data_IF_407580905843
#
_entry.id   IF_407580905843
#
_cell.length_a   1.000
_cell.length_b   1.000
_cell.length_c   1.000
_cell.angle_alpha   90.00
_cell.angle_beta   90.00
_cell.angle_gamma   90.00
#
_symmetry.space_group_name_H-M   'P 1'
#
loop_
_entity.id
_entity.type
_entity.pdbx_description
1 polymer ?
#
# COMPACT_ATOMS: atom_id res chain seq x y z
N UNK A 1 2.46 -51.33 24.43
CA UNK A 1 0.90 -50.76 24.04
C UNK A 1 0.76 -49.47 25.37
N UNK A 2 0.53 -49.74 26.46
CA UNK A 2 0.32 -48.84 27.57
C UNK A 2 1.24 -47.84 27.36
N UNK A 3 2.61 -48.06 27.40
CA UNK A 3 3.11 -46.80 27.22
C UNK A 3 3.45 -45.69 25.89
N UNK A 4 2.93 -46.08 24.83
CA UNK A 4 2.61 -45.18 23.96
C UNK A 4 1.06 -44.45 24.59
N UNK A 5 -0.09 -44.95 24.78
CA UNK A 5 -0.76 -44.68 25.29
C UNK A 5 -0.28 -43.02 25.92
N UNK A 6 -0.01 -43.35 27.24
CA UNK A 6 0.51 -42.15 28.22
C UNK A 6 1.31 -41.13 27.19
N UNK A 7 2.28 -41.74 26.01
CA UNK A 7 2.91 -40.06 25.49
C UNK A 7 2.20 -39.49 24.57
N UNK A 8 1.06 -40.15 24.02
CA UNK A 8 0.13 -39.64 23.13
C UNK A 8 -0.93 -39.15 24.10
N UNK A 9 -1.24 -39.15 25.52
CA UNK A 9 -2.00 -38.58 25.91
C UNK A 9 -1.33 -37.38 26.53
N UNK A 10 -0.19 -37.42 26.48
CA UNK A 10 0.47 -36.37 27.08
C UNK A 10 1.07 -35.25 26.56
N UNK A 11 1.16 -35.92 24.88
CA UNK A 11 1.08 -34.80 23.69
C UNK A 11 0.12 -34.08 23.34
N UNK A 12 -1.05 -34.54 23.59
CA UNK A 12 -2.39 -34.06 23.08
C UNK A 12 -2.29 -32.99 24.63
N UNK A 13 -2.78 -33.99 25.77
CA UNK A 13 -2.32 -32.47 26.96
C UNK A 13 -1.71 -31.30 26.29
N UNK A 14 -0.42 -31.41 26.54
CA UNK A 14 0.40 -30.50 25.97
C UNK A 14 0.16 -29.39 25.09
N UNK A 15 -0.45 -30.08 23.54
CA UNK A 15 -0.98 -29.55 22.68
C UNK A 15 -2.26 -28.83 22.90
N UNK A 16 -3.40 -29.07 23.88
CA UNK A 16 -4.03 -28.42 24.50
C UNK A 16 -3.63 -27.07 24.76
N UNK A 17 -3.15 -27.31 25.84
CA UNK A 17 -2.52 -26.52 26.81
C UNK A 17 -1.30 -25.48 25.68
N UNK A 18 -0.92 -25.17 24.77
CA UNK A 18 -0.37 -24.11 23.79
C UNK A 18 -1.70 -24.08 23.24
N UNK A 19 -2.65 -24.33 22.42
CA UNK A 19 -3.79 -23.98 21.80
C UNK A 19 -4.68 -22.74 23.20
N UNK A 20 -4.54 -23.25 24.24
CA UNK A 20 -5.30 -22.56 25.17
C UNK A 20 -4.17 -21.34 25.09
N UNK A 21 -2.98 -21.29 25.47
CA UNK A 21 -2.38 -20.12 25.38
C UNK A 21 -2.05 -19.25 24.12
N UNK A 22 -2.26 -19.78 23.22
CA UNK A 22 -2.24 -19.16 21.99
C UNK A 22 -3.58 -18.46 21.44
N UNK A 23 -5.00 -18.78 22.41
CA UNK A 23 -6.38 -18.09 22.61
C UNK A 23 -6.62 -16.81 23.35
N UNK A 24 -5.36 -17.04 24.01
CA UNK A 24 -4.98 -15.88 25.07
C UNK A 24 -4.29 -14.88 24.51
N UNK A 25 -3.26 -15.06 23.29
CA UNK A 25 -2.85 -14.20 22.86
C UNK A 25 -3.37 -12.95 22.32
N UNK A 26 -3.37 -11.15 23.52
CA UNK A 26 -4.67 -10.53 22.68
C UNK A 26 -4.07 -10.26 21.32
N UNK A 27 -3.05 -10.14 20.64
CA UNK A 27 -3.12 -9.68 19.48
C UNK A 27 -3.43 -10.93 18.27
N UNK A 28 -3.86 -11.83 18.85
CA UNK A 28 -3.95 -13.13 17.89
C UNK A 28 -5.98 -12.62 17.89
N UNK A 29 -6.10 -12.52 19.28
CA UNK A 29 -7.64 -11.94 19.25
C UNK A 29 -8.38 -11.22 18.60
N UNK A 30 -7.37 -10.31 18.71
CA UNK A 30 -7.53 -8.81 17.81
C UNK A 30 -7.65 -8.75 16.56
N UNK A 31 -6.31 -10.06 15.83
CA UNK A 31 -6.50 -9.74 14.87
C UNK A 31 -7.61 -10.83 14.26
N UNK A 32 -7.54 -12.01 14.84
CA UNK A 32 -8.97 -13.11 14.53
C UNK A 32 -10.55 -12.44 14.50
N UNK A 33 -10.31 -11.02 15.30
CA UNK A 33 -11.95 -10.83 15.71
C UNK A 33 -11.81 -9.57 14.04
N UNK A 34 -10.90 -8.83 13.75
CA UNK A 34 -10.69 -8.37 12.83
C UNK A 34 -10.93 -8.66 11.25
N UNK A 35 -9.89 -10.14 10.91
CA UNK A 35 -10.22 -10.79 9.90
C UNK A 35 -11.75 -11.35 9.44
N UNK A 36 -12.94 -11.51 10.78
CA UNK A 36 -13.96 -11.59 9.97
C UNK A 36 -15.37 -10.62 10.83
N UNK A 37 -14.55 -9.15 11.10
CA UNK A 37 -15.66 -8.26 11.24
C UNK A 37 -14.97 -7.40 10.66
N UNK A 38 -15.24 -7.42 9.08
CA UNK A 38 -14.67 -6.47 8.14
C UNK A 38 -16.67 -5.44 8.47
N UNK A 39 -16.98 -4.18 8.30
CA UNK A 39 -18.23 -4.29 8.56
C UNK A 39 -18.86 -4.36 7.53
N UNK A 40 -20.30 -4.41 7.13
CA UNK A 40 -20.93 -4.62 6.03
C UNK A 40 -20.92 -3.59 4.82
N UNK A 41 -20.85 -4.76 3.61
CA UNK A 41 -20.77 -3.74 2.19
C UNK A 41 -21.71 -3.29 1.44
N UNK A 42 -21.31 -1.53 1.62
CA UNK A 42 -22.01 -0.77 0.96
C UNK A 42 -21.17 -1.12 -0.65
N UNK A 43 -21.64 -1.36 -1.58
CA UNK A 43 -21.23 -1.87 -3.00
C UNK A 43 -20.70 0.56 -3.59
N UNK A 44 -19.99 0.81 -3.68
CA UNK A 44 -19.59 2.10 -4.61
C UNK A 44 -20.49 2.05 -5.57
N UNK A 45 -21.46 2.67 -6.28
CA UNK A 45 -22.17 2.53 -7.14
C UNK A 45 -21.35 3.53 -8.34
N UNK A 46 -21.01 4.49 -7.70
CA UNK A 46 -19.93 5.42 -8.81
C UNK A 46 -19.16 4.89 -9.22
N UNK A 47 -19.42 4.95 -11.04
CA UNK A 47 -18.36 4.08 -11.84
C UNK A 47 -16.83 5.35 -12.00
N UNK A 48 -17.01 6.59 -11.89
CA UNK A 48 -15.69 7.03 -11.77
C UNK A 48 -15.13 6.98 -10.69
N UNK A 49 -14.95 6.47 -9.47
CA UNK A 49 -14.54 6.89 -7.89
C UNK A 49 -14.14 5.08 -8.22
N UNK A 50 -14.82 4.01 -8.65
CA UNK A 50 -14.15 2.75 -9.35
C UNK A 50 -13.03 2.72 -10.37
N UNK A 51 -13.18 3.51 -11.40
CA UNK A 51 -12.18 3.53 -12.14
C UNK A 51 -10.82 4.33 -11.86
N UNK A 52 -10.79 5.42 -10.72
CA UNK A 52 -9.60 6.21 -10.35
C UNK A 52 -9.02 5.01 -9.14
N UNK A 53 -9.59 3.93 -8.78
CA UNK A 53 -9.21 3.03 -7.66
C UNK A 53 -8.78 2.31 -8.54
N UNK A 54 -9.18 1.54 -9.66
CA UNK A 54 -8.83 0.72 -10.38
C UNK A 54 -7.40 1.02 -11.46
N UNK A 55 -7.24 2.62 -11.50
CA UNK A 55 -6.00 2.91 -12.10
C UNK A 55 -4.85 2.79 -10.89
N UNK A 56 -4.78 3.34 -9.74
CA UNK A 56 -4.40 2.93 -8.55
C UNK A 56 -3.63 1.68 -8.76
N UNK A 57 -4.84 0.86 -8.16
CA UNK A 57 -4.60 -0.49 -8.14
C UNK A 57 -4.38 -1.25 -9.24
N UNK A 58 -4.06 -0.53 -10.64
CA UNK A 58 -3.76 -0.86 -11.33
C UNK A 58 -2.82 -2.64 -11.77
N UNK A 59 -1.64 -2.45 -10.91
CA UNK A 59 -0.83 -3.35 -10.89
C UNK A 59 -1.43 -4.78 -9.96
N UNK A 60 -2.22 -5.03 -9.54
CA UNK A 60 -2.83 -5.67 -8.83
C UNK A 60 -3.89 -6.23 -9.41
N UNK A 61 -4.76 -5.96 -10.82
CA UNK A 61 -5.33 -6.49 -12.07
C UNK A 61 -4.70 -7.37 -12.82
N UNK A 62 -4.85 -8.50 -13.37
CA UNK A 62 -4.52 -9.26 -14.33
C UNK A 62 -4.36 -8.24 -15.51
N UNK A 63 -3.72 -9.20 -16.49
CA UNK A 63 -3.15 -8.21 -18.19
C UNK A 63 -4.66 -8.06 -18.92
N UNK A 64 -5.62 -8.76 -18.75
CA UNK A 64 -6.62 -8.50 -19.68
C UNK A 64 -7.72 -7.61 -19.05
N UNK A 65 -7.92 -7.37 -17.82
CA UNK A 65 -8.40 -6.58 -16.50
C UNK A 65 -7.94 -4.84 -16.99
N UNK A 66 -6.84 -5.00 -16.81
CA UNK A 66 -5.82 -3.60 -17.29
C UNK A 66 -6.21 -3.44 -18.68
N UNK A 67 -6.31 -3.64 -19.66
CA UNK A 67 -6.41 -3.44 -20.97
C UNK A 67 -8.02 -2.73 -20.97
N UNK A 68 -8.71 -3.68 -20.69
CA UNK A 68 -10.41 -2.92 -20.30
C UNK A 68 -10.25 -1.94 -19.53
N UNK A 69 -9.83 -1.99 -18.78
CA UNK A 69 -10.18 -0.39 -17.96
C UNK A 69 -9.33 0.80 -18.69
N UNK A 70 -7.87 0.29 -19.62
CA UNK A 70 -7.82 1.63 -19.85
C UNK A 70 -8.69 1.68 -21.88
N UNK A 71 -8.99 0.75 -22.29
CA UNK A 71 -10.06 0.76 -23.03
C UNK A 71 -11.41 1.52 -22.60
N UNK A 72 -12.01 1.53 -21.44
CA UNK A 72 -12.91 2.25 -20.48
C UNK A 72 -12.31 3.60 -20.60
N UNK A 73 -11.43 4.00 -19.87
CA UNK A 73 -11.06 5.31 -19.83
C UNK A 73 -11.07 6.29 -21.06
N UNK A 74 -10.92 5.28 -22.30
CA UNK A 74 -10.74 6.14 -23.30
C UNK A 74 -12.04 5.96 -24.43
N UNK A 75 -12.81 5.75 -23.69
CA UNK A 75 -14.24 5.24 -24.32
C UNK A 75 -15.41 6.69 -23.76
N UNK A 76 -14.83 6.95 -22.70
CA UNK A 76 -15.50 7.46 -22.24
C UNK A 76 -15.05 9.26 -21.93
N UNK A 77 -16.34 9.71 -22.59
CA UNK A 77 -15.43 11.59 -22.27
C UNK A 77 -15.57 11.88 -20.99
N UNK A 78 -14.78 11.69 -20.09
CA UNK A 78 -14.24 12.07 -18.79
C UNK A 78 -14.36 13.50 -18.76
N UNK A 79 -14.92 14.33 -18.22
CA UNK A 79 -15.06 15.79 -18.70
C UNK A 79 -13.81 15.93 -17.05
N UNK A 80 -12.86 15.43 -17.20
CA UNK A 80 -12.24 16.21 -15.61
C UNK A 80 -11.72 17.62 -15.51
N UNK A 81 -12.33 18.21 -15.01
CA UNK A 81 -11.32 19.59 -14.63
C UNK A 81 -10.58 19.17 -13.19
N UNK A 82 -9.13 18.68 -13.69
CA UNK A 82 -7.99 18.92 -13.03
C UNK A 82 -7.51 20.29 -12.95
N UNK A 83 -7.12 20.82 -11.93
CA UNK A 83 -7.20 22.25 -11.51
C UNK A 83 -5.73 22.66 -12.53
N UNK A 84 -6.77 23.19 -13.51
CA UNK A 84 -5.69 24.11 -14.41
C UNK A 84 -4.64 23.42 -15.32
N UNK A 85 -5.21 21.92 -15.59
CA UNK A 85 -4.55 21.44 -17.18
C UNK A 85 -5.87 21.41 -18.13
N UNK A 86 -5.96 22.17 -18.69
CA UNK A 86 -6.61 22.06 -20.48
C UNK A 86 -6.36 20.53 -20.67
N UNK A 87 -7.14 19.75 -20.77
CA UNK A 87 -6.55 18.20 -21.28
C UNK A 87 -7.20 18.93 -23.07
N UNK A 88 -6.63 19.39 -23.60
CA UNK A 88 -6.96 19.71 -25.00
C UNK A 88 -6.72 18.38 -25.94
N UNK A 89 -8.10 17.89 -26.56
CA UNK A 89 -7.87 16.37 -27.33
C UNK A 89 -7.88 15.06 -27.11
N UNK A 90 -8.72 14.68 -27.63
CA UNK A 90 -8.80 13.12 -27.73
C UNK A 90 -7.44 11.95 -28.31
N UNK A 91 -6.51 13.05 -29.31
CA UNK A 91 -5.34 12.36 -29.76
C UNK A 91 -4.23 11.92 -28.88
N UNK A 92 -3.85 12.36 -27.71
CA UNK A 92 -2.94 12.10 -26.90
C UNK A 92 -3.53 11.27 -26.07
N UNK A 93 -4.66 10.72 -25.90
CA UNK A 93 -5.47 9.67 -25.17
C UNK A 93 -5.08 8.44 -25.59
N UNK A 94 -5.27 8.53 -27.37
CA UNK A 94 -5.02 7.38 -28.19
C UNK A 94 -3.92 6.60 -28.61
N UNK A 95 -2.57 7.69 -28.14
CA UNK A 95 -0.81 7.21 -28.83
C UNK A 95 -0.12 6.29 -27.50
N UNK A 96 -1.37 6.51 -26.12
CA UNK A 96 -0.85 5.52 -25.03
C UNK A 96 -1.54 4.50 -25.02
N UNK A 97 -2.26 4.32 -26.23
CA UNK A 97 -3.04 3.16 -25.76
C UNK A 97 -2.39 2.10 -26.93
N UNK A 98 -1.99 2.64 -27.83
CA UNK A 98 -1.33 1.85 -29.03
C UNK A 98 0.24 1.22 -28.54
N UNK A 99 1.00 1.81 -28.07
CA UNK A 99 1.94 1.81 -26.68
C UNK A 99 2.00 0.75 -26.02
N UNK A 100 0.46 0.75 -25.27
CA UNK A 100 0.07 -0.25 -24.30
C UNK A 100 -0.61 -1.56 -24.88
N UNK A 101 -0.54 -0.84 -26.29
CA UNK A 101 -1.81 -2.71 -27.04
C UNK A 101 -0.17 -3.02 -27.58
N UNK A 102 0.79 -2.47 -27.99
CA UNK A 102 1.69 -3.08 -28.51
C UNK A 102 2.84 -3.74 -27.68
N UNK A 103 2.98 -3.29 -26.46
CA UNK A 103 3.58 -4.05 -25.22
C UNK A 103 3.05 -5.52 -24.75
N UNK A 104 1.45 -5.28 -24.96
CA UNK A 104 0.03 -6.64 -24.51
C UNK A 104 0.14 -7.38 -25.81
N UNK A 105 0.64 -7.38 -26.81
CA UNK A 105 0.21 -8.38 -28.04
C UNK A 105 1.55 -8.77 -28.16
N UNK A 106 2.83 -8.55 -27.36
CA UNK A 106 4.24 -9.15 -27.43
C UNK A 106 4.93 -8.62 -28.67
N UNK A 107 4.77 -7.30 -29.12
CA UNK A 107 5.42 -6.79 -30.51
C UNK A 107 6.89 -6.16 -30.04
N UNK A 108 7.19 -6.71 -29.38
CA UNK A 108 8.91 -6.25 -28.82
C UNK A 108 9.37 -6.44 -30.21
N UNK A 109 9.27 -6.95 -31.03
CA UNK A 109 10.43 -7.83 -31.95
C UNK A 109 10.32 -7.45 -33.53
N UNK A 110 9.68 -6.15 -33.80
CA UNK A 110 10.08 -5.63 -35.23
C UNK A 110 10.96 -4.29 -34.59
N UNK A 111 11.94 -3.89 -35.64
CA UNK A 111 13.34 -3.33 -35.58
C UNK A 111 12.95 -1.62 -35.78
N UNK A 112 11.53 -1.62 -35.77
CA UNK A 112 11.52 0.28 -35.37
C UNK A 112 10.37 0.00 -34.00
N UNK A 113 9.78 -1.31 -33.95
CA UNK A 113 9.56 -1.05 -31.78
C UNK A 113 10.48 -1.03 -30.96
N UNK A 114 11.94 -1.52 -31.53
CA UNK A 114 13.11 -1.12 -30.69
C UNK A 114 13.67 0.21 -30.35
N UNK A 115 13.68 0.98 -30.95
CA UNK A 115 13.84 2.62 -31.20
C UNK A 115 13.16 3.50 -30.47
N UNK A 116 11.65 3.04 -30.62
CA UNK A 116 10.55 3.66 -29.83
C UNK A 116 10.30 3.24 -28.32
N UNK A 117 10.76 2.08 -28.08
CA UNK A 117 10.27 0.89 -27.04
C UNK A 117 11.39 1.48 -25.69
N UNK A 118 12.33 1.95 -26.36
CA UNK A 118 13.89 1.89 -25.43
C UNK A 118 13.70 3.04 -24.39
N UNK A 119 13.61 4.69 -25.22
CA UNK A 119 13.85 5.96 -24.92
C UNK A 119 13.10 6.33 -23.81
N UNK A 120 12.05 6.02 -23.72
CA UNK A 120 11.26 7.19 -22.03
C UNK A 120 9.62 6.39 -21.68
N UNK A 121 9.36 5.40 -22.45
CA UNK A 121 8.14 4.43 -21.19
C UNK A 121 8.15 3.34 -20.95
N UNK A 122 9.33 3.04 -20.58
CA UNK A 122 9.59 1.68 -20.06
C UNK A 122 10.01 1.20 -18.62
N UNK A 123 10.29 2.22 -17.56
CA UNK A 123 10.07 2.02 -16.21
C UNK A 123 9.25 1.54 -15.28
N UNK A 124 8.09 1.81 -15.50
CA UNK A 124 6.78 1.63 -14.47
C UNK A 124 5.93 0.49 -15.54
N UNK A 125 5.79 0.21 -16.50
CA UNK A 125 5.34 -0.65 -17.47
C UNK A 125 5.79 -2.14 -18.17
N UNK A 126 6.99 -1.92 -18.01
CA UNK A 126 7.73 -3.18 -18.25
C UNK A 126 7.86 -4.47 -17.17
N UNK A 127 8.58 -3.74 -15.70
CA UNK A 127 7.95 -4.46 -14.75
C UNK A 127 6.61 -5.04 -14.43
N UNK A 128 5.22 -4.41 -15.03
CA UNK A 128 4.44 -4.96 -15.08
C UNK A 128 3.87 -6.57 -16.26
N UNK A 129 5.39 -6.56 -17.00
CA UNK A 129 4.98 -7.66 -17.81
C UNK A 129 5.91 -8.93 -17.64
N UNK A 130 6.27 -8.98 -16.20
CA UNK A 130 6.97 -10.55 -15.56
C UNK A 130 6.56 -11.23 -14.70
N UNK A 131 5.13 -10.55 -14.21
CA UNK A 131 4.47 -12.10 -13.25
C UNK A 131 3.54 -12.96 -14.50
N UNK A 132 3.40 -14.36 -14.59
CA UNK A 132 2.67 -15.17 -15.51
C UNK A 132 1.05 -14.54 -16.17
N UNK A 133 0.65 -13.92 -15.14
CA UNK A 133 -0.65 -13.11 -15.69
C UNK A 133 -0.45 -11.42 -15.65
N UNK A 134 0.44 -10.90 -14.70
CA UNK A 134 0.83 -9.59 -15.17
C UNK A 134 -0.24 -8.84 -13.47
N UNK A 135 -0.76 -10.00 -12.99
CA UNK A 135 -1.27 -9.44 -11.28
C UNK A 135 0.03 -9.49 -10.36
N UNK A 136 -0.03 -8.48 -9.28
CA UNK A 136 0.89 -8.25 -8.45
C UNK A 136 0.19 -8.58 -6.78
N UNK A 137 1.13 -9.01 -6.06
CA UNK A 137 -0.08 -8.98 -4.83
C UNK A 137 0.06 -8.06 -4.00
N UNK A 138 1.02 -7.58 -3.80
CA UNK A 138 1.36 -5.88 -3.32
C UNK A 138 1.77 -4.85 -4.24
N UNK A 139 1.46 -4.17 -3.96
CA UNK A 139 1.64 -2.73 -4.51
C UNK A 139 1.42 -1.50 -3.82
N UNK A 140 2.31 -0.76 -3.87
CA UNK A 140 2.48 0.83 -2.65
C UNK A 140 3.21 1.97 -4.04
N UNK A 141 3.28 2.98 -3.61
CA UNK A 141 3.53 4.01 -4.22
C UNK A 141 3.52 5.75 -3.70
N UNK A 142 4.08 6.52 -4.51
CA UNK A 142 4.10 8.07 -3.88
C UNK A 142 3.71 8.77 -5.59
N UNK A 143 2.54 9.35 -5.40
CA UNK A 143 2.65 10.27 -6.40
C UNK A 143 2.83 11.77 -6.10
N UNK A 144 4.10 12.60 -6.44
CA UNK A 144 4.03 14.20 -6.08
C UNK A 144 3.72 14.89 -7.32
N UNK A 145 2.91 16.41 -7.59
CA UNK A 145 3.08 17.10 -8.58
C UNK A 145 4.56 18.01 -8.59
N UNK A 146 4.30 18.74 -9.20
CA UNK A 146 6.08 19.71 -9.40
C UNK A 146 5.76 20.82 -8.41
N UNK A 147 5.04 21.19 -7.93
CA UNK A 147 5.16 21.91 -6.61
C UNK A 147 4.13 21.21 -5.36
N UNK A 148 5.00 21.13 -4.05
CA UNK A 148 3.97 20.68 -3.24
C UNK A 148 4.71 21.73 -2.01
N UNK A 149 3.61 22.21 -1.38
CA UNK A 149 3.89 23.08 -0.13
C UNK A 149 4.61 24.66 -0.62
N UNK A 150 4.45 25.03 -1.36
CA UNK A 150 5.40 25.79 -2.04
C UNK A 150 6.99 25.68 -2.11
N UNK A 151 7.16 24.43 -2.64
CA UNK A 151 8.44 23.68 -2.74
C UNK A 151 8.21 23.33 -4.05
N UNK A 152 9.36 23.52 -4.97
CA UNK A 152 9.15 23.66 -6.78
C UNK A 152 10.31 21.99 -6.38
N UNK A 153 9.99 21.09 -7.41
CA UNK A 153 10.31 19.86 -7.20
C UNK A 153 10.88 19.73 -8.96
N UNK A 154 11.86 19.74 -8.95
CA UNK A 154 12.80 19.61 -10.50
C UNK A 154 13.16 18.49 -10.83
N UNK A 155 13.69 17.69 -9.52
CA UNK A 155 14.83 16.98 -9.98
C UNK A 155 13.96 15.42 -8.99
N UNK A 156 14.71 14.24 -9.37
CA UNK A 156 14.27 13.23 -8.42
C UNK A 156 14.65 12.77 -6.95
N UNK A 157 16.10 13.86 -6.81
CA UNK A 157 16.31 13.49 -5.44
C UNK A 157 15.21 14.78 -4.87
N UNK A 158 14.93 15.89 -5.18
CA UNK A 158 14.26 17.06 -4.81
C UNK A 158 12.84 16.12 -4.25
N UNK A 159 12.02 15.41 -4.82
CA UNK A 159 10.86 14.42 -5.30
C UNK A 159 10.91 13.55 -3.83
N UNK A 160 12.19 12.61 -4.05
CA UNK A 160 12.41 12.17 -2.72
C UNK A 160 12.48 12.87 -1.75
N UNK A 161 13.22 13.79 -1.27
CA UNK A 161 13.44 14.63 -0.15
C UNK A 161 11.84 15.22 0.27
N UNK A 162 11.39 15.56 -0.64
CA UNK A 162 9.84 16.38 -0.16
C UNK A 162 8.60 14.87 0.41
N UNK A 163 8.93 13.75 -0.74
CA UNK A 163 8.21 12.64 -0.04
C UNK A 163 8.67 11.98 1.23
N UNK A 164 9.61 12.09 1.68
CA UNK A 164 10.43 11.47 3.05
C UNK A 164 9.67 12.94 3.99
N UNK A 165 9.95 13.62 3.82
CA UNK A 165 9.27 14.37 4.81
C UNK A 165 8.04 14.31 4.78
N UNK A 166 7.29 14.90 4.01
CA UNK A 166 5.47 13.97 3.96
C UNK A 166 5.17 13.04 4.88
N UNK A 167 6.57 11.99 4.54
CA UNK A 167 6.21 10.62 5.16
C UNK A 167 6.18 10.75 6.55
N UNK A 168 7.24 11.35 7.22
CA UNK A 168 7.64 11.43 8.28
C UNK A 168 7.05 12.67 9.32
N UNK A 169 6.26 13.42 8.34
CA UNK A 169 4.87 14.00 9.34
C UNK A 169 4.00 13.53 9.24
N UNK A 170 3.79 12.65 8.72
CA UNK A 170 2.12 11.92 8.44
C UNK A 170 2.63 10.33 10.34
N UNK A 171 3.65 10.45 9.91
CA UNK A 171 4.05 9.32 11.15
C UNK A 171 4.01 9.92 12.66
N UNK A 172 4.68 11.14 12.66
CA UNK A 172 4.33 12.21 13.51
C UNK A 172 3.28 12.38 13.93
N UNK A 173 1.94 12.52 12.70
CA UNK A 173 0.93 13.24 13.18
C UNK A 173 0.12 11.95 13.52
N UNK A 174 -0.38 10.99 12.98
CA UNK A 174 -0.41 9.68 13.68
C UNK A 174 0.18 9.28 14.69
N UNK A 175 0.96 9.42 15.13
CA UNK A 175 1.21 9.09 16.43
C UNK A 175 0.66 9.93 17.59
N UNK A 176 1.04 10.95 17.42
CA UNK A 176 0.08 12.31 17.76
C UNK A 176 -1.48 12.14 18.48
N UNK A 177 -2.09 11.78 17.45
CA UNK A 177 -3.60 11.49 17.40
C UNK A 177 -3.51 10.19 18.08
N UNK A 178 -3.22 9.22 18.21
CA UNK A 178 -3.27 7.83 18.97
C UNK A 178 -2.27 8.07 20.35
N UNK A 179 -2.42 8.97 20.67
CA UNK A 179 -1.02 9.28 22.10
C UNK A 179 0.13 8.09 22.16
N UNK A 180 0.56 8.14 21.36
CA UNK A 180 2.01 8.06 20.96
C UNK A 180 3.19 8.96 20.78
N UNK A 181 4.56 8.61 21.07
CA UNK A 181 5.89 9.70 20.86
C UNK A 181 5.98 8.72 19.63
N UNK A 182 6.51 9.85 18.50
CA UNK A 182 7.23 9.37 17.32
C UNK A 182 8.26 9.58 17.35
N UNK A 183 9.85 8.61 17.56
CA UNK A 183 11.47 9.34 16.99
C UNK A 183 11.61 8.27 16.09
N UNK A 184 12.15 9.00 14.99
CA UNK A 184 13.39 8.53 13.93
C UNK A 184 14.25 7.54 14.43
N UNK A 185 14.47 6.00 14.37
CA UNK A 185 15.71 5.83 15.52
C UNK A 185 16.87 5.26 14.26
N UNK A 186 16.86 5.28 12.71
CA UNK A 186 17.46 5.21 11.73
C UNK A 186 17.42 5.99 10.32
N UNK A 187 18.16 6.16 9.69
CA UNK A 187 17.90 6.44 8.58
C UNK A 187 16.99 7.86 8.20
N UNK A 188 16.86 8.19 9.17
CA UNK A 188 16.30 9.91 9.14
C UNK A 188 16.19 10.61 7.62
N UNK A 189 17.36 10.69 7.83
CA UNK A 189 17.72 11.19 5.99
C UNK A 189 17.79 10.49 4.78
N UNK A 190 17.63 9.11 4.79
CA UNK A 190 17.52 8.32 3.65
C UNK A 190 16.34 7.54 3.38
N UNK A 191 16.24 6.99 1.57
CA UNK A 191 15.43 6.55 1.24
C UNK A 191 14.28 5.33 2.37
N UNK A 192 15.36 4.88 3.27
CA UNK A 192 14.99 3.52 4.05
C UNK A 192 15.36 4.48 5.38
N UNK A 193 14.04 4.48 6.23
CA UNK A 193 14.21 5.09 7.69
C UNK A 193 13.35 4.16 8.59
N UNK A 194 13.76 4.04 10.01
CA UNK A 194 12.64 3.04 10.86
C UNK A 194 12.53 4.16 12.31
N UNK A 195 11.38 4.42 12.32
CA UNK A 195 10.37 5.11 13.28
C UNK A 195 10.04 4.08 14.63
N UNK A 196 10.59 4.69 15.87
CA UNK A 196 9.85 4.10 17.04
C UNK A 196 8.34 5.05 17.75
N UNK A 197 7.76 4.51 17.77
CA UNK A 197 6.32 5.00 18.67
C UNK A 197 6.40 4.34 19.87
N UNK A 198 6.32 5.45 20.68
CA UNK A 198 6.19 4.82 22.20
C UNK A 198 4.88 5.28 22.68
N UNK A 199 4.36 4.34 23.13
CA UNK A 199 2.73 4.79 23.97
C UNK A 199 2.58 5.48 24.92
N UNK A 200 2.24 6.77 25.17
CA UNK A 200 2.79 7.71 26.23
C UNK A 200 1.85 7.32 27.80
N UNK A 201 0.91 6.82 27.59
CA UNK A 201 -0.34 6.50 28.54
C UNK A 201 -0.22 4.91 28.52
N UNK A 202 0.63 4.04 28.37
CA UNK A 202 0.32 2.57 28.35
C UNK A 202 0.44 2.45 29.46
N UNK A 203 -0.81 1.15 29.62
CA UNK A 203 -1.29 0.16 30.83
C UNK A 203 -1.20 -1.09 29.88
N UNK A 204 -0.63 -1.86 30.86
CA UNK A 204 -1.08 -3.56 30.10
C UNK A 204 -1.98 -3.66 30.31
N UNK A 205 -2.78 -3.69 28.92
CA UNK A 205 -3.99 -3.74 28.64
C UNK A 205 -4.81 -4.76 29.37
N UNK A 206 -5.69 -4.52 30.45
CA UNK A 206 -6.49 -5.41 31.26
C UNK A 206 -7.98 -5.94 29.90
N UNK A 207 -7.77 -5.30 28.89
CA UNK A 207 -8.54 -5.38 28.28
C UNK A 207 -8.37 -6.46 26.65
N UNK A 208 -9.00 -8.10 26.64
CA UNK A 208 -8.53 -8.50 25.81
C UNK A 208 -8.77 -8.44 24.59
N UNK A 209 -9.96 -7.39 24.31
CA UNK A 209 -10.23 -7.05 22.96
C UNK A 209 -10.00 -6.52 21.87
N UNK A 210 -8.58 -5.40 22.33
CA UNK A 210 -8.01 -4.79 21.75
C UNK A 210 -6.79 -4.73 22.09
N UNK A 211 -5.89 -4.80 20.87
CA UNK A 211 -4.22 -4.72 21.30
C UNK A 211 -4.03 -3.94 20.99
N UNK A 212 -2.96 -2.59 22.19
CA UNK A 212 -2.52 -1.47 22.07
C UNK A 212 -1.08 -2.39 22.70
N UNK A 213 0.15 -2.11 21.65
CA UNK A 213 0.93 -2.34 22.21
C UNK A 213 1.73 -1.35 22.90
N UNK A 214 2.98 -1.53 23.65
CA UNK A 214 3.65 -0.36 24.23
C UNK A 214 4.43 0.38 23.18
N UNK A 215 5.42 -0.63 22.32
CA UNK A 215 5.95 0.20 21.34
C UNK A 215 5.32 -0.36 19.94
N UNK A 216 5.72 0.64 18.61
CA UNK A 216 5.15 0.11 17.51
C UNK A 216 6.69 0.58 16.85
N UNK A 217 7.12 -0.70 15.89
CA UNK A 217 8.17 0.39 15.29
C UNK A 217 7.76 -0.08 13.80
N UNK A 218 7.96 1.00 12.74
CA UNK A 218 7.29 1.51 11.67
C UNK A 218 8.74 1.43 11.30
N UNK A 219 9.24 0.30 9.75
CA UNK A 219 9.83 0.52 8.59
C UNK A 219 9.22 1.34 7.74
N UNK A 220 10.04 2.06 6.53
CA UNK A 220 9.72 2.72 5.79
C UNK A 220 10.68 2.59 4.70
N UNK A 221 10.52 1.68 3.37
CA UNK A 221 11.58 2.21 2.27
C UNK A 221 10.87 3.38 1.12
N UNK A 222 11.74 3.82 0.29
CA UNK A 222 10.88 4.47 -0.42
C UNK A 222 11.91 4.40 -1.65
N UNK A 223 11.32 3.63 -3.22
CA UNK A 223 12.11 3.91 -4.02
C UNK A 223 12.64 4.99 -4.70
N UNK A 224 13.64 5.19 -5.78
CA UNK A 224 13.92 6.23 -6.42
C UNK A 224 12.24 6.93 -7.03
N UNK A 225 12.72 8.56 -7.74
CA UNK A 225 11.41 8.37 -8.18
C UNK A 225 11.78 8.82 -9.76
N UNK A 226 10.87 8.97 -10.73
CA UNK A 226 10.96 8.86 -12.07
C UNK A 226 9.88 10.06 -12.45
N UNK A 227 10.35 10.50 -13.27
CA UNK A 227 9.28 11.95 -14.35
C UNK A 227 7.99 11.13 -14.98
N UNK A 228 7.24 11.18 -14.45
CA UNK A 228 5.70 10.94 -15.50
C UNK A 228 5.49 11.58 -16.55
N UNK A 229 6.11 10.76 -17.49
CA UNK A 229 5.90 11.26 -18.49
C UNK A 229 4.73 11.05 -19.85
N UNK A 230 3.99 9.78 -19.35
CA UNK A 230 3.81 8.91 -19.98
C UNK A 230 2.14 8.29 -19.54
N UNK A 231 2.27 8.10 -18.29
CA UNK A 231 1.08 7.96 -17.63
C UNK A 231 0.73 8.74 -16.64
N UNK A 232 1.03 10.30 -16.54
CA UNK A 232 0.57 11.40 -15.93
C UNK A 232 -0.65 11.34 -16.53
N UNK A 233 -1.16 11.82 -17.63
CA UNK A 233 -2.80 11.86 -17.72
C UNK A 233 -3.87 10.45 -16.39
N UNK A 234 -3.25 9.31 -16.39
CA UNK A 234 -4.16 8.54 -15.74
C UNK A 234 -3.91 8.73 -14.08
N UNK A 235 -2.65 8.65 -13.78
CA UNK A 235 -2.16 8.90 -12.34
C UNK A 235 -2.75 10.35 -12.15
N UNK A 236 -2.90 10.71 -12.89
CA UNK A 236 -3.34 12.38 -12.27
C UNK A 236 -4.80 12.65 -12.29
N UNK A 237 -5.85 11.80 -13.62
CA UNK A 237 -6.92 11.42 -13.23
C UNK A 237 -7.56 11.09 -11.77
N UNK A 238 -6.43 10.21 -11.14
CA UNK A 238 -6.89 9.19 -10.20
C UNK A 238 -6.92 9.89 -9.14
N UNK A 239 -5.48 10.56 -9.12
CA UNK A 239 -5.12 11.17 -7.56
C UNK A 239 -5.94 12.74 -7.79
N UNK A 240 -6.43 13.34 -8.47
CA UNK A 240 -6.69 14.94 -8.57
C UNK A 240 -5.94 15.96 -8.88
N UNK A 241 -4.86 15.77 -9.32
CA UNK A 241 -3.61 16.68 -9.28
C UNK A 241 -2.97 16.20 -10.17
N UNK A 242 -2.18 17.23 -10.70
CA UNK A 242 -0.95 17.15 -11.87
C UNK A 242 -0.04 16.25 -11.27
N UNK A 243 0.57 15.17 -11.72
CA UNK A 243 1.29 13.76 -11.27
C UNK A 243 2.83 14.40 -12.35
N UNK A 244 3.54 15.06 -11.60
CA UNK A 244 4.83 15.10 -12.65
C UNK A 244 5.95 14.09 -11.87
N UNK A 245 5.70 13.46 -10.37
CA UNK A 245 6.91 12.78 -10.17
C UNK A 245 6.54 11.29 -9.28
N UNK A 246 6.72 9.73 -9.58
CA UNK A 246 6.15 8.91 -9.20
C UNK A 246 7.59 8.16 -8.70
N UNK A 247 7.03 7.13 -7.71
CA UNK A 247 7.95 6.11 -7.02
C UNK A 247 8.03 5.26 -7.84
N UNK A 248 9.57 4.28 -8.20
CA UNK A 248 9.81 3.40 -9.24
C UNK A 248 9.38 2.38 -8.44
N UNK A 249 9.28 1.20 -9.07
CA UNK A 249 8.36 -0.09 -9.22
C UNK A 249 7.36 -0.18 -8.67
N UNK A 250 6.81 -1.46 -8.59
CA UNK A 250 5.39 -1.84 -8.21
C UNK A 250 4.61 -1.48 -6.51
N UNK A 251 5.86 -1.58 -5.85
CA UNK A 251 6.46 -1.72 -4.69
C UNK A 251 7.09 -0.27 -3.94
N UNK A 252 6.75 0.81 -4.83
CA UNK A 252 7.85 1.80 -4.60
C UNK A 252 7.43 2.24 -3.17
N UNK A 253 6.66 1.87 -2.30
CA UNK A 253 6.54 2.94 -0.82
C UNK A 253 6.22 1.69 -0.26
N UNK A 254 7.45 0.67 0.24
CA UNK A 254 6.93 0.10 1.25
C UNK A 254 6.54 0.46 2.50
N UNK A 255 5.86 0.04 3.60
CA UNK A 255 5.91 0.16 5.04
C UNK A 255 5.30 -0.72 6.09
N UNK A 256 6.03 -0.99 6.64
CA UNK A 256 6.21 -2.57 7.90
C UNK A 256 6.05 -2.29 9.08
N UNK A 257 5.36 -2.70 9.66
CA UNK A 257 5.11 -2.28 11.34
C UNK A 257 4.72 -3.99 11.51
N UNK A 258 5.60 -3.41 12.78
CA UNK A 258 5.59 -4.39 13.94
C UNK A 258 5.49 -4.04 15.65
N UNK A 259 5.08 -4.42 16.11
CA UNK A 259 5.04 -4.74 17.37
C UNK A 259 5.92 -5.76 18.45
N UNK A 260 5.99 -5.70 20.05
CA UNK A 260 7.02 -6.84 20.88
C UNK A 260 8.21 -6.85 20.01
N UNK A 261 9.26 -7.42 21.19
CA UNK A 261 10.56 -7.99 20.53
C UNK A 261 11.24 -6.89 19.58
N UNK A 262 10.95 -5.42 19.58
CA UNK A 262 11.29 -4.68 18.85
C UNK A 262 12.77 -4.44 19.25
N UNK A 263 13.47 -4.74 20.47
CA UNK A 263 14.89 -4.60 20.67
C UNK A 263 15.38 -5.53 20.52
N UNK A 264 17.09 -5.12 20.78
CA UNK A 264 18.40 -6.16 20.88
C UNK A 264 18.90 -5.07 22.29
N UNK A 265 18.53 -5.48 23.34
CA UNK A 265 19.15 -4.88 24.49
C UNK A 265 17.99 -3.44 24.49
N UNK A 266 19.05 -2.39 23.57
CA UNK A 266 18.72 -0.74 23.35
C UNK A 266 18.48 -0.48 21.76
N UNK A 267 18.93 -1.38 21.29
CA UNK A 267 18.79 -1.06 19.66
C UNK A 267 17.41 -1.54 19.20
N UNK A 268 17.09 -1.19 17.87
CA UNK A 268 15.91 -1.91 17.24
C UNK A 268 16.73 -2.54 16.12
N UNK A 269 16.02 -3.83 16.42
CA UNK A 269 16.50 -4.96 15.74
C UNK A 269 15.90 -4.84 14.59
N UNK A 270 16.48 -5.28 13.46
CA UNK A 270 16.43 -6.04 11.91
C UNK A 270 16.66 -7.01 11.83
N UNK A 271 15.88 -7.63 10.78
CA UNK A 271 16.09 -8.96 10.05
C UNK A 271 16.31 -8.63 8.38
N UNK A 272 16.68 -9.88 7.54
CA UNK A 272 16.81 -9.50 6.06
C UNK A 272 15.56 -9.83 5.75
N UNK A 273 15.01 -9.36 4.87
CA UNK A 273 13.97 -9.59 4.41
C UNK A 273 13.77 -10.34 3.16
N UNK A 274 13.54 -10.95 2.34
CA UNK A 274 13.04 -12.22 1.16
C UNK A 274 14.11 -11.21 0.46
N UNK A 275 13.57 -9.83 0.00
CA UNK A 275 14.57 -8.85 -1.08
C UNK A 275 15.70 -8.91 -0.37
N UNK A 276 16.22 -9.33 0.67
CA UNK A 276 17.69 -9.32 1.08
C UNK A 276 17.95 -7.48 1.76
N UNK A 277 16.88 -6.65 2.01
CA UNK A 277 16.30 -5.98 2.56
C UNK A 277 16.04 -5.68 4.10
N UNK A 278 17.01 -5.05 4.94
CA UNK A 278 16.79 -4.89 6.43
C UNK A 278 15.17 -3.98 6.37
N UNK A 279 14.56 -5.63 6.95
CA UNK A 279 12.77 -4.92 7.89
C UNK A 279 13.35 -4.82 9.47
N UNK A 280 12.39 -4.39 9.93
CA UNK A 280 12.06 -4.15 11.05
C UNK A 280 12.12 -5.94 11.99
N UNK A 281 12.68 -6.47 12.76
CA UNK A 281 11.81 -7.40 13.65
C UNK A 281 10.98 -7.17 14.65
N UNK A 282 10.23 -8.28 14.58
CA UNK A 282 8.73 -7.99 15.75
C UNK A 282 7.46 -9.02 15.15
N UNK A 283 6.54 -8.97 16.16
CA UNK A 283 5.49 -9.27 15.89
C UNK A 283 4.79 -8.31 14.32
N UNK A 284 4.92 -9.04 12.84
CA UNK A 284 4.60 -8.56 12.13
C UNK A 284 2.84 -8.68 11.94
N UNK A 285 2.24 -9.30 12.99
CA UNK A 285 0.30 -9.80 13.01
C UNK A 285 0.09 -8.18 13.71
N UNK A 286 1.16 -7.50 13.65
CA UNK A 286 0.40 -5.76 14.43
C UNK A 286 -0.46 -5.11 13.31
N UNK A 287 0.33 -5.13 12.00
CA UNK A 287 -0.15 -4.72 11.14
C UNK A 287 -1.66 -5.23 10.61
N UNK A 288 -2.43 -6.33 10.72
CA UNK A 288 -3.64 -7.14 10.73
C UNK A 288 -4.69 -6.33 11.96
N UNK A 289 -3.95 -5.94 13.24
CA UNK A 289 -5.09 -5.85 14.25
C UNK A 289 -5.71 -4.17 13.95
N UNK A 290 -6.67 -3.87 14.84
CA UNK A 290 -7.56 -2.57 14.89
C UNK A 290 -6.29 -1.26 14.76
N UNK A 291 -5.82 -1.15 15.59
CA UNK A 291 -4.99 -0.29 15.34
C UNK A 291 -3.75 -0.01 14.38
N UNK A 292 -3.57 -1.28 13.87
CA UNK A 292 -2.56 -1.12 12.62
C UNK A 292 -3.30 -0.88 11.55
N UNK A 293 -4.30 -1.38 11.34
CA UNK A 293 -5.13 -0.95 10.05
C UNK A 293 -5.70 0.32 9.76
N UNK A 294 -6.02 0.88 11.20
CA UNK A 294 -6.23 2.47 11.28
C UNK A 294 -4.56 3.14 11.14
N UNK A 295 -3.37 2.87 11.29
CA UNK A 295 -2.17 3.66 10.91
C UNK A 295 -1.98 3.39 9.76
N UNK A 296 -2.03 2.20 8.99
CA UNK A 296 -2.19 2.36 7.86
C UNK A 296 -3.05 3.08 6.84
N UNK A 297 -4.33 3.02 7.26
CA UNK A 297 -5.48 3.92 6.24
C UNK A 297 -5.12 5.44 6.77
N UNK A 298 -4.63 5.81 7.81
CA UNK A 298 -4.46 6.97 8.27
C UNK A 298 -3.59 7.46 7.41
N UNK A 299 -2.01 6.38 6.92
CA UNK A 299 -0.90 7.21 6.44
C UNK A 299 -1.04 7.37 4.88
N UNK A 300 -2.44 6.34 4.66
CA UNK A 300 -2.77 6.73 3.10
C UNK A 300 -3.99 7.14 2.86
N UNK A 301 -4.49 8.33 3.93
CA UNK A 301 -5.17 9.18 3.63
C UNK A 301 -4.60 10.61 3.62
N UNK A 302 -4.66 10.69 1.84
CA UNK A 302 -3.85 11.64 0.85
C UNK A 302 -4.01 11.36 -0.55
N UNK A 303 -4.01 12.10 -0.80
CA UNK A 303 -4.12 12.11 -3.15
C UNK A 303 -2.82 11.32 -3.24
N UNK A 304 -1.61 11.32 -2.55
CA UNK A 304 -0.19 11.54 -2.76
C UNK A 304 0.45 9.82 -2.63
N UNK A 305 -0.67 9.38 -1.76
CA UNK A 305 0.11 7.66 -0.86
C UNK A 305 -0.99 6.59 -1.37
N UNK A 306 -0.17 5.08 -2.12
CA UNK A 306 -1.27 4.19 -2.17
C UNK A 306 -0.94 2.63 -1.50
N UNK A 307 -1.70 1.96 -0.94
CA UNK A 307 -1.00 0.95 -0.24
C UNK A 307 -1.92 -0.45 -0.78
N UNK A 308 -2.02 -1.32 -2.00
CA UNK A 308 -2.46 -2.71 -2.16
C UNK A 308 -1.75 -3.93 -1.85
N UNK A 309 -2.71 -4.85 -1.08
CA UNK A 309 -2.23 -6.34 -0.87
C UNK A 309 -3.28 -7.31 -1.07
N UNK A 310 -2.57 -8.08 -1.58
CA UNK A 310 -4.11 -9.53 -1.32
C UNK A 310 -3.89 -10.55 -0.58
N UNK A 311 -2.63 -10.09 0.17
CA UNK A 311 -2.01 -11.07 0.60
C UNK A 311 -2.58 -10.75 2.60
N UNK A 312 -3.15 -9.76 2.43
CA UNK A 312 -3.60 -9.37 3.76
C UNK A 312 -5.26 -9.30 3.65
N UNK A 313 -5.55 -10.73 4.24
CA UNK A 313 -7.46 -10.57 4.35
C UNK A 313 -8.12 -10.29 3.59
N UNK A 314 -8.77 -10.54 2.57
CA UNK A 314 -9.23 -10.01 1.90
C UNK A 314 -8.28 -9.06 0.81
N UNK A 315 -8.53 -9.34 -0.47
CA UNK A 315 -7.62 -7.95 -1.61
C UNK A 315 -8.05 -6.78 -0.96
N UNK A 316 -7.29 -5.79 -0.51
CA UNK A 316 -7.56 -4.37 0.04
C UNK A 316 -6.46 -3.42 -0.91
N UNK A 317 -7.09 -2.28 -0.79
CA UNK A 317 -6.79 -0.78 -2.07
C UNK A 317 -6.71 0.16 -1.05
N UNK A 318 -5.93 0.68 -0.10
CA UNK A 318 -6.00 1.96 0.84
C UNK A 318 -5.50 3.21 -0.22
N UNK A 319 -6.19 4.18 -0.48
CA UNK A 319 -6.04 5.54 -1.19
C UNK A 319 -7.06 6.78 -0.81
N UNK A 320 -6.75 7.57 -0.27
CA UNK A 320 -6.94 8.97 -0.33
C UNK A 320 -8.50 8.61 1.20
N UNK A 321 -7.84 7.71 1.84
CA UNK A 321 -8.91 7.65 3.37
C UNK A 321 -10.63 6.80 3.03
N UNK A 322 -10.12 6.21 1.36
CA UNK A 322 -10.77 5.08 0.78
C UNK A 322 -9.73 3.34 1.25
N UNK A 323 -11.07 2.82 1.73
CA UNK A 323 -10.08 1.00 1.59
C UNK A 323 -11.17 0.23 0.59
N UNK A 324 -10.74 -0.19 -0.93
CA UNK A 324 -11.68 -0.48 -1.13
C UNK A 324 -10.79 -1.65 -1.39
N UNK A 325 -11.70 -3.19 -1.58
CA UNK A 325 -11.46 -4.41 -1.71
C UNK A 325 -11.80 -4.76 -2.94
N UNK A 326 -11.08 -5.98 -3.60
CA UNK A 326 -11.74 -6.41 -4.89
C UNK A 326 -11.42 -8.10 -4.81
N UNK A 327 -12.11 -8.87 -5.48
CA UNK A 327 -12.29 -10.04 -5.35
C UNK A 327 -11.87 -11.04 -6.51
N UNK A 328 -11.32 -10.03 -7.59
CA UNK A 328 -10.94 -10.95 -9.07
C UNK A 328 -10.02 -9.78 -8.75
N UNK A 329 -8.81 -10.17 -9.76
CA UNK A 329 -7.84 -9.55 -10.37
C UNK A 329 -7.85 -9.23 -12.23
N UNK A 330 -9.35 -10.34 -12.89
CA UNK A 330 -10.03 -9.96 -13.92
C UNK A 330 -11.06 -9.57 -14.02
N UNK A 331 -11.00 -8.48 -13.33
CA UNK A 331 -12.51 -7.42 -13.83
C UNK A 331 -11.73 -6.19 -12.63
N UNK A 332 -11.68 -5.39 -13.28
CA UNK A 332 -11.51 -3.94 -12.91
C UNK A 332 -12.80 -3.28 -12.06
N UNK A 333 -13.88 -3.40 -12.38
CA UNK A 333 -15.41 -3.48 -11.85
C UNK A 333 -15.18 -3.88 -10.15
N UNK A 334 -14.50 -4.93 -10.12
CA UNK A 334 -14.46 -5.45 -8.71
C UNK A 334 -13.39 -4.69 -7.64
N UNK A 335 -13.14 -3.39 -8.01
CA UNK A 335 -12.93 -2.47 -6.90
C UNK A 335 -13.84 -2.24 -6.57
N UNK A 336 -14.30 -1.85 -5.56
CA UNK A 336 -15.32 -1.40 -4.79
C UNK A 336 -14.93 -0.74 -3.48
N UNK A 337 -15.50 0.30 -3.26
CA UNK A 337 -14.87 1.11 -2.09
C UNK A 337 -15.55 0.98 -0.90
N UNK A 338 -15.01 0.78 0.61
CA UNK A 338 -15.59 0.47 1.94
C UNK A 338 -15.35 1.48 2.86
N UNK A 339 -15.74 2.67 2.33
CA UNK A 339 -16.18 4.00 2.92
C UNK A 339 -17.35 3.55 4.13
N UNK A 340 -17.09 3.25 5.26
CA UNK A 340 -18.11 3.10 6.89
C UNK A 340 -17.72 4.79 6.80
N UNK A 341 -18.72 5.87 7.20
CA UNK A 341 -19.02 7.16 8.09
C UNK A 341 -18.78 6.95 9.56
N UNK A 342 -18.67 5.72 10.07
CA UNK A 342 -18.84 5.38 11.40
C UNK A 342 -17.67 5.83 11.99
N UNK A 343 -16.03 5.51 11.78
CA UNK A 343 -14.88 5.73 12.07
C UNK A 343 -14.63 7.33 11.99
N UNK A 344 -15.40 7.94 12.49
CA UNK A 344 -15.24 9.61 12.83
C UNK A 344 -15.66 10.16 13.97
N UNK A 345 -16.43 8.90 15.02
CA UNK A 345 -16.45 9.55 16.34
C UNK A 345 -15.76 8.38 17.07
N UNK A 346 -14.81 8.67 18.32
CA UNK A 346 -14.36 8.10 18.95
C UNK A 346 -12.79 8.15 19.20
N UNK A 347 -12.34 9.07 19.86
CA UNK A 347 -11.50 9.36 20.74
C UNK A 347 -11.62 8.62 22.27
#
# INVERSE_FOLDING_TARGET
MINYLKLMTIILFIANLIACKALEDPIYKDVSRNDWTMPEKEPVEDKEEIIKAAIIGKFMLDSQARHDLFMEIESVPFSFKAGKSEFETASDLSTGVQMTTDLFTGTVGSGQGQALGLAVGVAALTFSAFSDDGSHDVTSGIFLPAEMDGVKIDTPEQAMSVARKMVSDKIQTIARKMNFSALCVEGCDQARSTYLLKNMDYKASANPERYIPKEIGIYVSISPFVENEDLSKYDSLATGFEVKWMSENINGFQFVMASDNLFNNTQVKFIEGEDGLPTIFGDLRFAKTELGRKITRTLHNTPHTFFGSSEISYSILYFNDRVYNFYSDGRYETFRDYAKPEFQQGL
#
